data_IF_549559462117
#
_entry.id   IF_549559462117
#
_cell.length_a   1.000
_cell.length_b   1.000
_cell.length_c   1.000
_cell.angle_alpha   90.00
_cell.angle_beta   90.00
_cell.angle_gamma   90.00
#
_symmetry.space_group_name_H-M   'P 1'
#
loop_
_entity.id
_entity.type
_entity.pdbx_description
1 polymer ?
#
# COMPACT_ATOMS: atom_id res chain seq x y z
N UNK A 1 -14.39 8.24 -22.34
CA UNK A 1 -13.53 7.48 -21.74
C UNK A 1 -12.42 8.24 -21.31
N UNK A 2 -12.23 7.90 -20.00
CA UNK A 2 -11.75 8.24 -19.07
C UNK A 2 -10.47 8.22 -18.79
N UNK A 3 -9.58 8.97 -18.92
CA UNK A 3 -8.35 9.01 -18.62
C UNK A 3 -7.35 9.30 -17.48
N UNK A 4 -6.70 8.13 -17.26
CA UNK A 4 -5.60 8.59 -15.58
C UNK A 4 -4.31 8.73 -16.02
N UNK A 5 -4.10 10.00 -15.47
CA UNK A 5 -2.89 9.90 -15.63
C UNK A 5 -1.51 10.04 -14.72
N UNK A 6 -0.43 9.97 -14.69
CA UNK A 6 0.78 9.35 -13.79
C UNK A 6 0.94 10.07 -12.35
N UNK A 7 0.26 11.30 -12.35
CA UNK A 7 -0.32 11.88 -11.64
C UNK A 7 -0.86 11.44 -10.55
N UNK A 8 -2.04 11.28 -11.12
CA UNK A 8 -3.03 10.32 -10.50
C UNK A 8 -2.88 9.02 -9.90
N UNK A 9 -2.10 8.36 -10.49
CA UNK A 9 -1.80 7.10 -10.25
C UNK A 9 -0.84 7.12 -8.71
N UNK A 10 -0.30 8.35 -8.97
CA UNK A 10 1.15 8.44 -7.53
C UNK A 10 0.69 8.53 -6.43
N UNK A 11 -0.85 9.76 -6.58
CA UNK A 11 -1.30 10.07 -5.24
C UNK A 11 -2.39 8.92 -5.26
N UNK A 12 -2.87 7.99 -5.81
CA UNK A 12 -3.35 6.65 -5.76
C UNK A 12 -2.90 6.03 -4.89
N UNK A 13 -1.19 5.71 -5.08
CA UNK A 13 -0.75 5.01 -5.08
C UNK A 13 -0.26 5.28 -3.01
N UNK A 14 -0.25 6.66 -3.16
CA UNK A 14 0.48 7.45 -1.86
C UNK A 14 -0.92 7.00 -0.54
N UNK A 15 -2.01 7.07 -1.16
CA UNK A 15 -3.23 7.13 -0.26
C UNK A 15 -3.30 5.34 0.08
N UNK A 16 -3.09 4.31 -1.03
CA UNK A 16 -3.28 2.68 -0.87
C UNK A 16 -2.55 2.71 0.40
N UNK A 17 -1.26 3.24 0.28
CA UNK A 17 0.00 3.00 1.38
C UNK A 17 -0.36 3.57 2.64
N UNK A 18 -0.61 4.89 2.79
CA UNK A 18 -1.35 5.72 4.19
C UNK A 18 -2.35 4.06 4.59
N UNK A 19 -3.29 4.09 4.08
CA UNK A 19 -4.46 2.79 4.40
C UNK A 19 -4.00 1.87 4.67
N UNK A 20 -2.92 1.23 3.90
CA UNK A 20 -2.55 -0.26 4.16
C UNK A 20 -1.93 -0.35 5.32
N UNK A 21 -1.17 0.17 5.75
CA UNK A 21 -0.32 0.53 7.05
C UNK A 21 -0.66 1.00 8.07
N UNK A 22 -1.97 1.49 8.07
CA UNK A 22 -2.64 2.40 9.45
C UNK A 22 -3.88 1.47 9.92
N UNK A 23 -3.47 0.89 11.15
CA UNK A 23 -4.16 -0.09 11.74
C UNK A 23 -3.34 -0.13 13.74
N UNK A 24 -4.34 -0.58 14.08
CA UNK A 24 -4.40 -0.38 15.73
C UNK A 24 -4.98 -2.01 16.28
N UNK A 25 -4.72 -2.36 16.96
CA UNK A 25 -5.24 -4.02 17.48
C UNK A 25 -6.19 -4.11 18.36
N UNK A 26 -6.92 -2.64 17.73
CA UNK A 26 -8.83 -3.27 18.26
C UNK A 26 -9.24 -2.74 16.95
N UNK A 27 -9.21 -2.29 15.76
CA UNK A 27 -9.68 -1.86 14.57
C UNK A 27 -9.30 -2.42 13.70
N UNK A 28 -8.34 -3.20 13.90
CA UNK A 28 -7.06 -3.75 12.78
C UNK A 28 -7.97 -4.79 11.00
N UNK A 29 -9.02 -5.17 11.72
CA UNK A 29 -9.88 -6.37 11.20
C UNK A 29 -10.98 -5.32 10.58
N UNK A 30 -11.41 -4.01 10.68
CA UNK A 30 -12.19 -3.43 10.17
C UNK A 30 -11.44 -2.55 9.24
N UNK A 31 -10.39 -1.59 9.30
CA UNK A 31 -9.67 -0.97 8.92
C UNK A 31 -8.66 -1.67 7.66
N UNK A 32 -8.33 -2.86 8.10
CA UNK A 32 -7.55 -3.86 6.84
C UNK A 32 -8.74 -4.47 6.12
N UNK A 33 -10.26 -4.35 5.93
CA UNK A 33 -10.85 -4.78 5.36
C UNK A 33 -11.45 -3.80 4.56
N UNK A 34 -11.52 -2.07 4.86
CA UNK A 34 -11.85 -1.24 4.37
C UNK A 34 -10.60 -0.72 3.29
N UNK A 35 -9.19 -0.96 3.59
CA UNK A 35 -8.28 -0.33 2.73
C UNK A 35 -8.39 -1.23 1.56
N UNK A 36 -8.09 -3.04 1.86
CA UNK A 36 -8.43 -3.80 0.67
C UNK A 36 -9.67 -3.37 -0.02
N UNK A 37 -10.69 -3.27 0.33
CA UNK A 37 -12.00 -2.82 -0.43
C UNK A 37 -11.89 -1.34 -1.65
N UNK A 38 -11.13 -0.59 -0.80
CA UNK A 38 -10.93 0.50 -1.63
C UNK A 38 -10.33 0.63 -2.39
N UNK A 39 -8.83 0.06 -2.39
CA UNK A 39 -7.39 0.16 -3.04
C UNK A 39 -7.09 -0.88 -3.69
N UNK A 40 -7.57 -2.17 -3.42
CA UNK A 40 -7.43 -3.61 -4.02
C UNK A 40 -7.86 -4.06 -5.14
N UNK A 41 -7.02 -4.66 -6.20
CA UNK A 41 -8.24 -5.75 -7.09
C UNK A 41 -8.28 -7.16 -6.19
N UNK A 42 -9.02 -8.35 -6.69
CA UNK A 42 -9.11 -9.14 -6.21
C UNK A 42 -7.74 -9.80 -6.21
N UNK A 43 -6.65 -9.95 -6.74
CA UNK A 43 -5.73 -10.19 -6.81
C UNK A 43 -4.85 -9.54 -5.75
N UNK A 44 -4.69 -7.90 -6.02
CA UNK A 44 -3.66 -7.27 -5.17
C UNK A 44 -4.32 -7.19 -3.63
N UNK A 45 -5.84 -7.68 -3.29
CA UNK A 45 -5.93 -8.28 -2.13
C UNK A 45 -5.12 -9.54 -1.38
N UNK A 46 -5.11 -10.24 -2.44
CA UNK A 46 -4.43 -11.42 -1.54
C UNK A 46 -2.62 -11.01 -1.73
N UNK A 47 -2.14 -9.89 -2.44
CA UNK A 47 -0.91 -9.89 -2.00
C UNK A 47 -0.84 -9.03 -0.76
N UNK A 48 -1.78 -8.04 -0.63
CA UNK A 48 -1.80 -7.25 0.36
C UNK A 48 -1.92 -7.85 1.47
N UNK A 49 -2.88 -9.05 1.65
CA UNK A 49 -2.54 -9.87 2.81
C UNK A 49 -1.56 -10.55 3.16
N UNK A 50 -1.04 -11.37 2.36
CA UNK A 50 0.25 -11.79 2.40
C UNK A 50 1.35 -10.81 3.27
N UNK A 51 1.32 -10.05 2.51
CA UNK A 51 2.35 -9.13 3.08
C UNK A 51 1.82 -8.37 4.63
N UNK A 52 0.98 -8.27 4.99
CA UNK A 52 0.31 -7.34 5.98
C UNK A 52 0.26 -8.58 6.84
N UNK A 53 0.05 -9.71 7.01
CA UNK A 53 -0.10 -10.75 7.81
C UNK A 53 0.46 -10.99 9.17
N UNK A 54 1.88 -10.87 8.65
CA UNK A 54 2.56 -11.14 9.74
C UNK A 54 2.92 -9.87 10.52
N UNK A 55 2.86 -8.94 10.14
CA UNK A 55 2.72 -7.48 10.98
C UNK A 55 1.44 -7.35 11.31
N UNK A 56 0.07 -8.11 11.22
CA UNK A 56 -0.66 -7.64 11.74
C UNK A 56 -0.80 -8.43 13.46
N UNK A 57 -0.10 -10.22 13.29
CA UNK A 57 -0.06 -10.87 13.93
C UNK A 57 0.56 -10.10 15.22
N UNK A 58 1.73 -9.51 14.70
CA UNK A 58 2.54 -8.54 15.39
C UNK A 58 2.05 -7.12 16.71
N UNK A 59 1.09 -7.19 15.80
CA UNK A 59 0.37 -5.76 16.10
C UNK A 59 -0.38 -6.73 17.18
N UNK A 60 -1.55 -7.41 17.08
CA UNK A 60 -2.33 -7.62 17.56
C UNK A 60 -1.46 -8.63 19.33
N UNK A 61 -0.82 -9.39 19.31
CA UNK A 61 -0.06 -9.62 20.11
C UNK A 61 0.62 -9.19 21.07
N UNK A 62 1.08 -8.08 20.55
CA UNK A 62 1.79 -6.70 21.27
C UNK A 62 1.13 -5.25 21.72
N UNK A 63 -0.32 -5.50 21.19
CA UNK A 63 -1.00 -4.56 21.08
C UNK A 63 -0.39 -3.14 20.98
N UNK A 64 -0.37 -2.56 19.46
CA UNK A 64 0.36 -1.82 18.85
C UNK A 64 -0.34 -0.93 18.36
N UNK A 65 0.20 -0.06 17.91
CA UNK A 65 -0.54 1.35 17.40
C UNK A 65 0.63 1.39 16.16
N UNK A 66 -0.14 0.76 14.64
CA UNK A 66 0.64 1.02 13.64
C UNK A 66 0.31 2.65 12.56
N UNK A 67 1.36 2.98 12.27
CA UNK A 67 0.97 4.13 10.86
C UNK A 67 2.15 4.51 10.02
N UNK A 68 2.01 5.00 8.90
CA UNK A 68 2.94 4.64 8.11
C UNK A 68 3.27 6.19 7.06
N UNK A 69 4.08 6.60 7.04
CA UNK A 69 4.25 7.81 6.52
C UNK A 69 5.52 7.70 5.32
N UNK A 70 5.36 8.55 4.08
CA UNK A 70 6.07 8.69 3.42
C UNK A 70 7.81 9.11 3.68
N UNK A 71 8.78 8.12 3.14
CA UNK A 71 10.29 8.88 3.34
C UNK A 71 10.67 9.74 2.23
N UNK A 72 10.02 9.42 0.71
CA UNK A 72 10.22 9.83 -0.38
C UNK A 72 8.77 9.77 -0.48
N UNK A 73 8.41 10.75 -2.04
CA UNK A 73 7.50 10.91 -2.93
C UNK A 73 7.61 9.47 -3.41
N UNK A 74 6.63 9.08 -4.39
CA UNK A 74 6.51 7.66 -5.15
C UNK A 74 7.04 7.85 -6.18
N UNK A 75 7.36 7.35 -7.01
CA UNK A 75 8.45 7.33 -8.36
C UNK A 75 7.70 6.32 -9.21
N UNK A 76 7.56 6.70 -10.25
CA UNK A 76 6.92 5.51 -11.63
C UNK A 76 8.15 4.92 -11.78
N UNK A 77 8.19 4.16 -12.00
CA UNK A 77 9.16 2.62 -12.53
C UNK A 77 9.15 2.33 -13.47
N UNK A 78 8.21 2.54 -14.03
CA UNK A 78 7.85 1.96 -15.08
C UNK A 78 6.34 1.90 -15.57
N UNK A 79 6.26 2.03 -16.80
CA UNK A 79 5.02 2.31 -17.33
C UNK A 79 4.52 3.43 -17.92
N UNK A 80 3.08 3.64 -18.12
CA UNK A 80 2.27 2.47 -18.28
C UNK A 80 2.74 1.49 -19.55
N UNK A 81 2.43 0.67 -19.16
CA UNK A 81 2.42 -0.60 -20.36
C UNK A 81 1.13 -1.23 -20.49
N UNK A 82 0.68 -1.79 -21.40
CA UNK A 82 -0.53 -2.68 -21.16
C UNK A 82 0.30 -3.99 -21.12
N UNK A 83 -0.17 -5.07 -20.20
CA UNK A 83 -0.61 -6.43 -20.39
C UNK A 83 -1.80 -6.21 -19.75
N UNK A 84 -2.42 -7.76 -20.65
CA UNK A 84 -3.36 -8.33 -21.11
C UNK A 84 -4.63 -7.33 -21.37
N UNK A 85 -4.32 -6.31 -22.01
CA UNK A 85 -5.38 -5.52 -22.51
C UNK A 85 -5.71 -4.14 -21.98
N UNK A 86 -4.99 -4.40 -20.61
CA UNK A 86 -5.07 -2.93 -19.80
C UNK A 86 -3.58 -2.50 -19.51
N UNK A 87 -4.31 -1.13 -18.83
CA UNK A 87 -2.40 -0.30 -18.51
C UNK A 87 -2.22 -0.72 -17.17
N UNK A 88 -1.00 -0.98 -17.09
CA UNK A 88 -0.11 -1.25 -15.99
C UNK A 88 1.10 0.05 -15.29
N UNK A 89 1.14 0.45 -14.07
CA UNK A 89 1.92 1.31 -13.82
C UNK A 89 2.55 0.85 -12.81
N UNK A 90 4.38 0.27 -12.85
CA UNK A 90 5.16 -0.14 -11.83
C UNK A 90 5.73 0.98 -10.85
N UNK A 91 5.10 1.16 -9.41
CA UNK A 91 5.83 2.30 -8.72
C UNK A 91 6.91 1.66 -7.39
N UNK A 92 7.96 2.60 -7.10
CA UNK A 92 8.04 2.34 -5.83
C UNK A 92 8.07 3.72 -4.84
N UNK A 93 7.81 3.43 -3.41
CA UNK A 93 7.77 4.48 -2.34
C UNK A 93 8.17 3.71 -1.20
N UNK A 94 9.67 4.63 -1.02
CA UNK A 94 10.12 4.15 0.60
C UNK A 94 9.19 4.76 1.54
N UNK A 95 8.99 4.14 2.74
CA UNK A 95 8.00 4.47 3.77
C UNK A 95 8.62 4.04 4.51
N UNK A 96 8.00 4.74 6.44
CA UNK A 96 8.13 4.49 7.30
C UNK A 96 7.12 3.90 8.12
N UNK A 97 7.25 2.87 8.57
CA UNK A 97 6.21 2.28 9.61
C UNK A 97 6.63 2.53 10.90
N UNK A 98 5.87 3.18 11.90
CA UNK A 98 5.94 3.18 13.48
C UNK A 98 4.73 2.57 14.05
N UNK A 99 5.61 1.76 15.28
CA UNK A 99 5.00 0.73 15.82
C UNK A 99 4.94 1.65 17.29
N UNK A 100 3.66 2.00 18.10
CA UNK A 100 3.88 1.99 19.50
C UNK A 100 2.67 1.22 20.37
N UNK A 101 3.14 1.36 21.30
CA UNK A 101 2.65 0.56 22.35
C UNK A 101 2.70 1.31 23.79
N UNK A 102 1.44 1.15 24.67
CA UNK A 102 1.35 1.98 25.96
C UNK A 102 2.37 2.58 26.37
N UNK A 103 3.58 1.13 26.76
CA UNK A 103 5.18 2.06 27.35
C UNK A 103 5.90 2.01 26.23
N UNK A 104 5.42 1.36 25.49
CA UNK A 104 6.65 0.76 24.05
C UNK A 104 6.75 2.12 23.02
N UNK A 105 8.73 2.59 22.78
CA UNK A 105 8.30 2.98 21.56
C UNK A 105 9.65 2.63 20.73
N UNK A 106 9.13 2.36 19.52
CA UNK A 106 10.34 1.64 18.66
C UNK A 106 10.43 2.48 17.57
N UNK A 107 12.00 1.85 17.09
CA UNK A 107 12.54 3.04 15.99
C UNK A 107 11.69 2.89 14.43
N UNK A 108 11.51 3.45 14.16
CA UNK A 108 10.87 3.34 12.20
C UNK A 108 11.33 2.45 11.67
N UNK A 109 10.69 1.56 11.29
CA UNK A 109 10.91 0.57 10.49
C UNK A 109 10.59 1.37 8.69
N UNK A 110 11.74 1.48 8.17
CA UNK A 110 11.79 2.02 6.77
C UNK A 110 11.82 0.90 5.84
N UNK A 111 10.93 0.76 4.98
CA UNK A 111 10.61 -0.12 3.50
C UNK A 111 10.43 0.52 2.25
N UNK A 112 10.86 -0.33 1.53
CA UNK A 112 10.61 0.44 -0.11
C UNK A 112 9.12 -0.70 -0.28
N UNK A 113 8.29 -0.03 -0.74
CA UNK A 113 7.34 -0.52 -0.84
C UNK A 113 7.05 -0.79 -2.75
N UNK A 114 6.81 -1.54 -3.14
CA UNK A 114 6.37 -1.82 -4.63
C UNK A 114 5.62 -2.57 -5.16
N UNK A 115 4.66 -1.38 -6.09
CA UNK A 115 3.09 -1.63 -6.22
C UNK A 115 3.11 -1.54 -8.13
N UNK A 116 2.27 -3.13 -8.21
CA UNK A 116 1.48 -2.76 -9.49
C UNK A 116 0.08 -2.17 -9.41
N UNK A 117 -0.05 -1.35 -10.02
CA UNK A 117 -1.54 -0.60 -10.43
C UNK A 117 -1.68 -0.52 -11.65
N UNK A 118 -3.30 -1.16 -11.91
CA UNK A 118 -3.73 -1.67 -13.38
C UNK A 118 -5.00 -0.69 -13.07
N UNK A 119 -5.81 -0.18 -14.73
CA UNK A 119 -6.67 0.21 -15.17
C UNK A 119 -7.77 -0.86 -15.00
N UNK A 120 -8.33 -0.54 -14.14
CA UNK A 120 -10.12 -1.51 -14.01
C UNK A 120 -11.43 -0.84 -14.55
N UNK A 121 -12.65 -1.77 -14.41
CA UNK A 121 -13.29 -0.62 -14.78
C UNK A 121 -14.44 -0.10 -13.37
N UNK A 122 -14.55 1.41 -14.34
CA UNK A 122 -15.20 2.02 -13.02
C UNK A 122 -16.17 1.46 -11.87
N UNK A 123 -16.94 0.48 -12.54
CA UNK A 123 -17.67 -0.66 -11.61
C UNK A 123 -17.29 -1.03 -10.43
N UNK A 124 -15.58 -1.55 -10.79
CA UNK A 124 -14.47 -2.47 -10.27
C UNK A 124 -14.21 -1.73 -8.79
N UNK A 125 -13.54 -0.23 -9.55
CA UNK A 125 -12.89 1.05 -8.48
C UNK A 125 -13.65 2.19 -9.45
N UNK A 126 -14.12 3.63 -8.28
CA UNK A 126 -14.29 4.20 -9.24
C UNK A 126 -13.14 5.35 -9.52
N UNK A 127 -11.90 5.29 -8.88
CA UNK A 127 -11.07 5.75 -9.71
C UNK A 127 -10.60 5.46 -11.17
N UNK A 128 -11.26 4.31 -11.43
CA UNK A 128 -10.77 3.61 -12.73
C UNK A 128 -9.54 2.80 -12.26
N UNK A 129 -8.64 2.36 -11.35
CA UNK A 129 -7.35 2.23 -11.16
C UNK A 129 -7.62 1.09 -9.72
N UNK A 130 -6.54 0.07 -9.40
CA UNK A 130 -6.23 -0.41 -8.38
C UNK A 130 -5.03 -0.87 -8.26
N UNK A 131 -4.79 -1.50 -6.82
CA UNK A 131 -3.30 -1.90 -6.71
C UNK A 131 -3.88 -3.86 -6.95
N UNK A 132 -2.84 -3.80 -7.73
CA UNK A 132 -2.90 -5.48 -8.31
C UNK A 132 -1.55 -6.50 -7.42
N UNK A 133 -0.60 -6.05 -6.79
CA UNK A 133 -0.03 -6.57 -6.15
C UNK A 133 0.81 -5.05 -5.24
N UNK A 134 1.43 -5.76 -4.29
CA UNK A 134 2.28 -5.00 -3.25
C UNK A 134 3.14 -5.91 -2.60
N UNK A 135 4.54 -5.16 -2.41
CA UNK A 135 5.62 -5.74 -1.80
C UNK A 135 6.52 -4.98 -1.00
N UNK A 136 7.28 -5.65 0.03
CA UNK A 136 7.75 -4.69 0.88
C UNK A 136 8.71 -5.27 1.21
N UNK A 137 9.99 -4.29 1.14
CA UNK A 137 11.52 -4.80 1.30
C UNK A 137 12.33 -3.71 2.34
N UNK A 138 13.05 -4.73 2.49
CA UNK A 138 14.19 -3.33 3.45
C UNK A 138 14.32 -2.35 2.78
N UNK A 139 14.42 -1.21 3.21
CA UNK A 139 14.64 0.54 2.59
C UNK A 139 16.01 0.72 3.01
N UNK A 140 17.67 0.72 2.20
CA UNK A 140 18.47 1.77 3.05
C UNK A 140 18.59 2.56 1.80
N UNK A 141 18.87 3.75 2.46
CA UNK A 141 18.63 4.88 1.65
C UNK A 141 20.44 5.44 1.82
N UNK A 142 20.70 5.40 -0.15
CA UNK A 142 22.02 5.70 -0.06
C UNK A 142 22.31 7.12 -0.87
N UNK A 143 23.41 7.74 0.02
CA UNK A 143 24.11 8.77 -0.41
C UNK A 143 24.54 9.08 -1.88
#
# INVERSE_FOLDING_TARGET
>A
KAFVTDTRVLSFASEALRASFSHDFVNYRDSFSQARSKYYTAQGGKSFTKAIDPILNELRERRLVMSAAPLKAPSLVRGPYLLGGRAVWEIQAPVALFFEGTQSRFPPQERLATLKIVRVDLSENPTGIGVDSIQLAPYIERD
#
